data_IF_923200655936
#
_entry.id   IF_923200655936
#
_cell.length_a   1.000
_cell.length_b   1.000
_cell.length_c   1.000
_cell.angle_alpha   90.00
_cell.angle_beta   90.00
_cell.angle_gamma   90.00
#
_symmetry.space_group_name_H-M   'P 1'
#
loop_
_entity.id
_entity.type
_entity.pdbx_description
1 polymer ?
#
# COMPACT_ATOMS: atom_id res chain seq x y z
N UNK A 1 7.53 15.61 6.92
CA UNK A 1 8.86 15.49 7.45
C UNK A 1 9.90 15.84 7.32
N UNK A 2 10.58 15.94 8.29
CA UNK A 2 11.84 16.46 7.75
C UNK A 2 12.70 15.93 6.73
N UNK A 3 13.70 17.19 6.40
CA UNK A 3 14.10 16.95 4.78
C UNK A 3 15.24 15.81 5.17
N UNK A 4 15.66 15.93 6.11
CA UNK A 4 17.39 14.42 6.34
C UNK A 4 16.36 13.49 6.24
N UNK A 5 15.68 12.94 6.95
CA UNK A 5 14.58 11.61 7.14
C UNK A 5 14.74 11.03 4.87
N UNK A 6 13.69 12.43 4.44
CA UNK A 6 13.21 11.90 3.30
C UNK A 6 14.49 11.78 2.32
N UNK A 7 15.64 12.26 2.25
CA UNK A 7 16.74 12.37 1.45
C UNK A 7 17.59 11.07 1.75
N UNK A 8 17.80 10.64 3.14
CA UNK A 8 18.32 9.49 3.79
C UNK A 8 17.51 8.18 3.20
N UNK A 9 16.02 8.60 3.20
CA UNK A 9 15.39 7.31 2.53
C UNK A 9 15.54 6.71 1.45
N UNK A 10 15.32 8.43 0.53
CA UNK A 10 15.53 8.35 -0.97
C UNK A 10 17.16 7.30 -1.20
N UNK A 11 18.18 8.22 -0.90
CA UNK A 11 19.13 7.59 -0.84
C UNK A 11 19.56 6.17 -0.52
N UNK A 12 18.42 5.67 0.26
CA UNK A 12 18.67 4.11 0.76
C UNK A 12 17.82 3.63 -0.47
N UNK A 13 16.62 3.86 -1.06
CA UNK A 13 16.01 3.09 -1.72
C UNK A 13 16.52 3.07 -3.30
N UNK A 14 17.67 4.47 -3.57
CA UNK A 14 17.81 4.13 -5.14
C UNK A 14 19.31 3.06 -5.26
N UNK A 15 18.69 2.26 -5.89
CA UNK A 15 19.52 1.63 -6.98
C UNK A 15 19.71 0.39 -5.88
N UNK A 16 18.78 -0.05 -5.54
CA UNK A 16 18.56 -1.72 -4.75
C UNK A 16 18.77 -2.49 -5.13
N UNK A 17 20.12 -3.08 -5.27
CA UNK A 17 20.34 -4.46 -5.55
C UNK A 17 20.31 -5.73 -4.81
N UNK A 18 19.78 -7.23 -5.44
CA UNK A 18 19.82 -8.39 -4.40
C UNK A 18 19.78 -9.58 -5.15
N UNK A 19 20.36 -10.67 -4.32
CA UNK A 19 20.53 -12.10 -4.85
C UNK A 19 19.76 -13.09 -4.17
N UNK A 20 19.36 -13.74 -4.74
CA UNK A 20 18.40 -14.88 -3.91
C UNK A 20 19.56 -16.00 -3.65
N UNK A 21 19.19 -16.32 -1.95
CA UNK A 21 20.33 -17.19 -1.57
C UNK A 21 19.04 -18.53 -1.06
N UNK A 22 19.43 -19.83 -1.17
CA UNK A 22 18.79 -20.90 -1.03
C UNK A 22 19.70 -22.31 -1.36
N UNK A 23 19.89 -23.01 -0.05
CA UNK A 23 20.03 -24.67 -0.16
C UNK A 23 21.44 -24.34 -0.85
N UNK A 24 22.57 -22.98 -0.30
CA UNK A 24 23.68 -23.08 -0.65
C UNK A 24 24.09 -22.94 -1.75
N UNK A 25 22.56 -22.11 -2.81
CA UNK A 25 22.69 -21.33 -4.32
C UNK A 25 22.83 -20.23 -3.91
N UNK A 26 23.53 -19.28 -4.67
CA UNK A 26 23.34 -17.91 -4.42
C UNK A 26 23.04 -17.61 -6.24
N UNK A 27 22.18 -16.89 -6.56
CA UNK A 27 21.48 -16.29 -7.73
C UNK A 27 22.73 -15.34 -7.76
N UNK A 28 22.96 -14.46 -9.10
CA UNK A 28 23.13 -13.15 -9.77
C UNK A 28 22.72 -12.30 -9.04
N UNK A 29 23.49 -11.15 -9.17
CA UNK A 29 22.76 -9.66 -8.46
C UNK A 29 22.01 -9.51 -9.23
N UNK A 30 20.88 -8.74 -9.10
CA UNK A 30 19.54 -8.27 -10.03
C UNK A 30 19.01 -7.19 -8.98
N UNK A 31 18.39 -5.85 -9.96
CA UNK A 31 17.98 -4.96 -9.97
C UNK A 31 16.68 -5.13 -8.87
N UNK A 32 16.02 -4.03 -7.77
CA UNK A 32 15.13 -3.98 -7.22
C UNK A 32 14.73 -2.91 -7.59
N UNK A 33 13.43 -2.77 -8.69
CA UNK A 33 12.93 -1.53 -8.87
C UNK A 33 11.62 -1.44 -7.84
N UNK A 34 11.20 -1.90 -6.89
CA UNK A 34 10.04 -0.79 -6.06
C UNK A 34 9.93 -2.44 -5.11
N UNK A 35 9.46 -1.82 -3.91
CA UNK A 35 8.96 -2.86 -2.38
C UNK A 35 9.80 -1.72 -1.20
N UNK A 36 9.44 -2.66 -0.09
CA UNK A 36 10.47 -2.59 1.05
C UNK A 36 11.12 -3.51 1.55
N UNK A 37 11.96 -3.73 1.70
CA UNK A 37 12.63 -4.69 2.50
C UNK A 37 12.10 -5.83 3.70
N UNK A 38 11.32 -7.09 3.82
CA UNK A 38 11.14 -7.55 4.77
C UNK A 38 12.01 -7.87 5.80
N UNK A 39 11.45 -7.51 6.85
CA UNK A 39 12.93 -7.57 8.09
C UNK A 39 13.63 -6.55 8.82
N UNK A 40 13.88 -5.46 7.68
CA UNK A 40 14.04 -3.89 8.00
C UNK A 40 13.27 -3.69 8.87
N UNK A 41 13.47 -3.23 10.19
CA UNK A 41 13.02 -2.31 11.94
C UNK A 41 12.35 -1.59 11.26
N UNK A 42 12.56 -0.38 9.83
CA UNK A 42 12.52 0.55 9.67
C UNK A 42 10.91 0.55 8.22
N UNK A 43 11.32 -0.42 7.96
CA UNK A 43 10.36 -0.31 6.18
C UNK A 43 8.51 -1.09 6.99
N UNK A 44 7.88 -1.28 7.81
CA UNK A 44 7.30 -1.12 8.25
C UNK A 44 5.96 0.05 9.12
N UNK A 45 7.31 0.78 9.14
CA UNK A 45 7.16 2.48 9.37
C UNK A 45 7.02 3.32 8.42
N UNK A 46 7.82 2.75 7.26
CA UNK A 46 7.61 3.68 6.25
C UNK A 46 6.27 2.90 5.19
N UNK A 47 6.13 2.05 5.37
CA UNK A 47 4.69 1.67 4.83
C UNK A 47 3.75 2.40 5.19
N UNK A 48 3.97 2.71 6.39
CA UNK A 48 2.53 3.49 6.86
C UNK A 48 2.30 4.70 6.35
N UNK A 49 3.60 5.61 5.88
CA UNK A 49 3.14 6.24 5.16
C UNK A 49 2.89 6.62 3.62
N UNK A 50 3.38 5.12 3.06
CA UNK A 50 2.83 5.00 1.59
C UNK A 50 1.35 4.43 1.57
N UNK A 51 0.52 4.32 2.39
CA UNK A 51 -0.61 3.80 2.58
C UNK A 51 -1.46 4.64 3.10
N UNK A 52 -1.18 5.78 3.94
CA UNK A 52 -2.02 6.51 4.59
C UNK A 52 -2.87 7.14 3.09
N UNK A 53 -2.44 7.73 2.29
CA UNK A 53 -3.75 8.23 1.10
C UNK A 53 -5.04 6.73 0.91
N UNK A 54 -5.17 5.55 1.30
CA UNK A 54 -6.14 4.76 1.38
C UNK A 54 -7.24 5.27 2.65
N UNK A 55 -6.40 6.06 3.11
CA UNK A 55 -7.61 5.79 4.56
C UNK A 55 -7.75 7.23 4.64
N UNK A 56 -7.97 8.36 3.91
CA UNK A 56 -7.47 9.90 4.16
C UNK A 56 -8.95 10.32 4.25
N UNK A 57 -9.34 10.90 5.25
CA UNK A 57 -10.58 11.31 5.46
C UNK A 57 -11.71 12.38 4.88
N UNK A 58 -10.67 13.13 3.76
CA UNK A 58 -11.34 14.10 3.23
C UNK A 58 -11.88 13.01 1.44
N UNK A 59 -11.46 11.83 1.42
CA UNK A 59 -12.21 10.40 0.41
C UNK A 59 -13.61 10.77 0.54
N UNK A 60 -13.60 10.55 1.75
CA UNK A 60 -15.17 9.70 2.57
C UNK A 60 -16.00 10.48 3.12
N UNK A 61 -17.52 9.83 2.89
CA UNK A 61 -18.59 10.72 3.60
C UNK A 61 -18.95 10.24 4.47
N UNK A 62 -19.86 10.86 5.33
CA UNK A 62 -20.45 10.46 6.51
C UNK A 62 -20.89 9.16 6.58
N UNK A 63 -21.18 8.55 5.28
CA UNK A 63 -21.90 7.40 5.09
C UNK A 63 -20.66 5.92 5.10
N UNK A 64 -19.38 6.55 4.83
CA UNK A 64 -17.92 5.94 4.36
C UNK A 64 -17.03 5.59 5.86
N UNK A 65 -16.78 4.59 6.01
CA UNK A 65 -14.98 4.39 7.45
C UNK A 65 -14.21 3.50 6.61
N UNK A 66 -13.35 4.13 7.00
CA UNK A 66 -12.18 3.28 6.33
C UNK A 66 -11.19 2.99 7.88
N UNK A 67 -9.54 2.13 7.67
CA UNK A 67 -9.18 1.54 8.64
C UNK A 67 -8.05 1.13 8.03
N UNK A 68 -6.86 1.09 8.23
CA UNK A 68 -5.49 0.37 7.88
C UNK A 68 -4.71 0.18 9.32
N UNK A 69 -4.23 -1.42 9.23
CA UNK A 69 -3.56 -1.72 9.68
C UNK A 69 -2.20 -2.63 9.14
N UNK A 70 -0.82 -1.84 8.68
CA UNK A 70 -0.12 -2.51 8.39
C UNK A 70 -0.07 -2.23 6.73
N UNK A 71 -0.62 -3.75 6.15
CA UNK A 71 -1.03 -4.45 5.00
C UNK A 71 -2.34 -4.18 4.85
N UNK A 72 -3.29 -4.37 5.79
CA UNK A 72 -4.71 -4.52 5.33
C UNK A 72 -5.33 -3.14 5.49
N UNK A 73 -6.47 -3.13 4.63
CA UNK A 73 -6.91 -2.05 4.83
C UNK A 73 -8.50 -2.58 4.68
N UNK A 74 -9.32 -1.93 5.48
CA UNK A 74 -11.14 -1.91 5.63
C UNK A 74 -11.79 -0.89 5.33
N UNK A 75 -12.55 -1.16 4.75
CA UNK A 75 -13.33 0.01 4.23
C UNK A 75 -14.88 -0.81 4.30
N UNK A 76 -15.62 0.29 4.47
CA UNK A 76 -17.31 0.03 5.35
C UNK A 76 -17.97 1.29 4.86
N UNK A 77 -19.44 0.99 4.09
CA UNK A 77 -20.34 1.87 3.77
C UNK A 77 -21.96 1.41 4.59
N UNK A 78 -22.19 2.53 5.39
CA UNK A 78 -23.67 2.29 6.00
C UNK A 78 -24.39 3.40 5.26
N UNK A 79 -25.49 2.78 4.47
CA UNK A 79 -26.88 2.81 3.86
C UNK A 79 -27.87 2.19 3.83
N UNK A 80 -28.84 2.21 3.23
CA UNK A 80 -30.32 1.85 3.65
C UNK A 80 -30.23 0.69 3.19
N UNK A 81 -29.55 0.37 1.70
CA UNK A 81 -30.09 -0.94 1.00
C UNK A 81 -28.35 -1.47 0.59
N UNK A 82 -28.59 -2.89 0.44
CA UNK A 82 -27.07 -3.62 -0.22
C UNK A 82 -26.58 -3.11 -1.04
N UNK A 83 -27.77 -2.76 -2.08
CA UNK A 83 -27.20 -2.58 -3.54
C UNK A 83 -26.48 -1.11 -3.31
N UNK A 84 -26.97 -0.02 -2.73
CA UNK A 84 -26.32 1.31 -2.49
C UNK A 84 -24.60 0.89 -1.90
N UNK A 85 -24.72 0.04 -0.74
CA UNK A 85 -23.08 -0.26 -0.09
C UNK A 85 -22.42 -0.79 -0.75
N UNK A 86 -22.67 -2.03 -1.60
CA UNK A 86 -22.25 -2.40 -2.85
C UNK A 86 -21.85 -1.46 -3.81
N UNK A 87 -22.61 -0.51 -4.40
CA UNK A 87 -22.10 0.43 -5.13
C UNK A 87 -21.10 1.54 -4.77
N UNK A 88 -21.40 1.78 -3.80
CA UNK A 88 -20.61 2.72 -2.43
C UNK A 88 -18.66 1.87 -2.80
N UNK A 89 -18.70 0.77 -1.73
CA UNK A 89 -17.40 0.24 -2.03
C UNK A 89 -16.88 -0.12 -3.10
N UNK A 90 -18.14 -0.21 -4.46
CA UNK A 90 -17.45 -0.71 -5.44
C UNK A 90 -16.64 0.41 -6.08
N UNK A 91 -17.19 2.03 -5.49
CA UNK A 91 -16.25 3.23 -6.08
C UNK A 91 -15.54 3.72 -4.88
N UNK A 92 -15.19 3.04 -3.79
CA UNK A 92 -13.94 3.00 -3.43
C UNK A 92 -12.85 2.44 -3.85
N UNK A 93 -12.90 1.29 -4.38
CA UNK A 93 -12.06 0.38 -5.13
C UNK A 93 -11.75 0.72 -6.47
N UNK A 94 -12.73 0.99 -7.06
CA UNK A 94 -12.34 0.98 -8.95
C UNK A 94 -12.58 2.34 -9.50
N UNK A 95 -12.86 3.45 -8.46
CA UNK A 95 -13.01 4.98 -9.08
C UNK A 95 -11.91 5.04 -9.47
N UNK A 96 -11.87 6.09 -10.25
CA UNK A 96 -10.78 7.40 -9.91
C UNK A 96 -10.01 7.65 -8.67
N UNK A 97 -8.81 7.35 -8.90
CA UNK A 97 -8.13 7.79 -7.58
C UNK A 97 -8.32 6.16 -6.80
N UNK A 98 -9.20 5.59 -6.53
CA UNK A 98 -9.86 4.08 -5.65
C UNK A 98 -8.41 3.61 -5.20
N UNK A 99 -8.49 2.49 -4.59
CA UNK A 99 -7.40 1.87 -3.77
C UNK A 99 -6.96 1.23 -4.73
N UNK A 100 -7.86 0.63 -5.97
CA UNK A 100 -6.78 -0.51 -7.37
C UNK A 100 -6.08 0.41 -8.12
N UNK A 101 -6.32 1.73 -8.23
CA UNK A 101 -5.28 2.69 -8.69
C UNK A 101 -4.00 3.16 -8.14
N UNK A 102 -4.56 3.53 -6.73
CA UNK A 102 -3.58 3.20 -5.45
C UNK A 102 -2.63 2.07 -5.54
N UNK A 103 -2.88 0.70 -5.71
CA UNK A 103 -2.00 -0.19 -5.78
C UNK A 103 -1.21 -1.16 -7.00
N UNK A 104 -1.44 -0.37 -8.12
CA UNK A 104 -0.97 -0.37 -9.07
C UNK A 104 0.10 0.90 -8.84
N UNK A 105 -0.37 1.48 -8.78
CA UNK A 105 0.69 3.28 -8.71
C UNK A 105 1.96 2.71 -7.59
N UNK A 106 1.92 1.92 -6.80
CA UNK A 106 3.09 1.25 -5.66
C UNK A 106 3.15 0.20 -5.78
N UNK A 107 2.85 -1.01 -6.63
CA UNK A 107 3.15 -1.95 -7.58
C UNK A 107 3.03 -2.84 -6.21
N UNK A 108 1.83 -2.73 -5.60
CA UNK A 108 0.96 -3.74 -4.71
C UNK A 108 -0.03 -3.90 -5.34
N UNK A 109 -0.80 -5.12 -4.61
CA UNK A 109 -2.15 -5.45 -5.08
C UNK A 109 -2.72 -5.84 -3.91
N UNK A 110 -4.12 -5.87 -3.78
CA UNK A 110 -5.10 -6.42 -2.70
C UNK A 110 -5.31 -8.05 -2.73
N UNK A 111 -5.43 -8.82 -1.88
CA UNK A 111 -6.14 -10.51 -2.27
C UNK A 111 -7.66 -10.08 -2.00
N UNK A 112 -8.32 -9.76 -3.10
CA UNK A 112 -9.68 -9.66 -3.19
C UNK A 112 -10.75 -10.86 -3.28
N UNK A 113 -9.57 -12.25 -3.72
CA UNK A 113 -10.03 -13.83 -3.19
C UNK A 113 -9.90 -13.57 -2.28
N UNK A 114 -11.05 -15.01 -1.85
CA UNK A 114 -10.85 -15.75 -0.38
C UNK A 114 -11.78 -16.99 -0.54
#
# INVERSE_FOLDING_TARGET
>A
IPEEYTKWLEHRLNGCKTALHFNGYMATLFDVDSGLEQGCSGSPCWFIFSNVDLIDDDKFTVSQTDAAFIDDTYYAARVKTLEESNAMLKHIMTGPNGALTWAKAHHTCFELDK
#
